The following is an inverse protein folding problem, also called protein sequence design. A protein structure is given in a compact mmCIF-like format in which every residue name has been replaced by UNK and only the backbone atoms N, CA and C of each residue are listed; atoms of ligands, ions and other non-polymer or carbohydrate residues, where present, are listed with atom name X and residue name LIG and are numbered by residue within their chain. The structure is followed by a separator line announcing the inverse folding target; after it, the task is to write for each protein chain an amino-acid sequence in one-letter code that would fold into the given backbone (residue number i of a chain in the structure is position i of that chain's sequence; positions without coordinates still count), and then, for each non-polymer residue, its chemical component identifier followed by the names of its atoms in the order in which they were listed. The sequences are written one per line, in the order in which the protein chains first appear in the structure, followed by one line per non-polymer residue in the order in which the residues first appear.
data_IF_098148240775
#
_entry.id   IF_098148240775
#
_cell.length_a   1.000
_cell.length_b   1.000
_cell.length_c   1.000
_cell.angle_alpha   90.00
_cell.angle_beta   90.00
_cell.angle_gamma   90.00
#
_symmetry.space_group_name_H-M   'P 1'
#
loop_
_entity.id
_entity.type
_entity.pdbx_description
1 polymer ?
#
# COMPACT_ATOMS: atom_id res chain seq x y z
N UNK A 1 -0.50 -27.34 -12.68
CA UNK A 1 0.89 -26.82 -12.09
C UNK A 1 1.85 -27.32 -13.66
N UNK A 2 2.78 -26.43 -13.86
CA UNK A 2 3.56 -26.77 -14.70
C UNK A 2 4.40 -27.89 -13.96
N UNK A 3 5.61 -28.80 -15.07
CA UNK A 3 6.54 -29.31 -14.47
C UNK A 3 7.54 -29.30 -13.60
N UNK A 4 7.60 -27.40 -13.22
CA UNK A 4 7.99 -26.99 -12.30
C UNK A 4 7.32 -27.04 -10.85
N UNK A 5 6.51 -27.49 -10.94
CA UNK A 5 4.92 -26.62 -9.97
C UNK A 5 4.79 -25.75 -9.39
N UNK A 6 4.87 -24.86 -10.51
CA UNK A 6 4.26 -23.54 -10.75
C UNK A 6 3.21 -23.82 -11.45
N UNK A 7 1.87 -23.04 -10.33
CA UNK A 7 0.18 -22.98 -11.28
C UNK A 7 0.10 -21.29 -11.58
N UNK A 8 -0.29 -20.62 -12.30
CA UNK A 8 -0.71 -19.90 -12.58
C UNK A 8 -2.60 -19.38 -12.30
N UNK A 9 -2.63 -18.68 -11.75
CA UNK A 9 -4.37 -18.34 -11.27
C UNK A 9 -4.16 -16.75 -11.74
N UNK A 10 -5.42 -16.98 -12.55
CA UNK A 10 -5.81 -15.70 -13.13
C UNK A 10 -7.45 -15.54 -12.35
N UNK A 11 -7.79 -14.40 -12.42
CA UNK A 11 -8.82 -14.08 -11.47
C UNK A 11 -9.34 -12.57 -12.35
N UNK A 12 -10.66 -12.43 -12.10
CA UNK A 12 -11.58 -10.95 -12.45
C UNK A 12 -10.13 -9.74 -11.33
N UNK A 13 -10.35 -8.51 -12.07
CA UNK A 13 -10.03 -7.81 -11.60
C UNK A 13 -10.33 -7.52 -10.23
N UNK A 14 -9.36 -7.64 -9.10
CA UNK A 14 -9.37 -7.35 -7.69
C UNK A 14 -10.02 -6.03 -7.39
N UNK A 15 -10.63 -5.89 -6.41
CA UNK A 15 -11.34 -4.58 -6.04
C UNK A 15 -10.44 -4.40 -4.91
N UNK A 16 -10.18 -2.88 -4.48
CA UNK A 16 -9.37 -2.39 -3.32
C UNK A 16 -9.21 -2.96 -1.75
N UNK A 17 -9.06 -4.14 -1.82
CA UNK A 17 -8.83 -4.81 -0.34
C UNK A 17 -7.63 -5.12 0.36
N UNK A 18 -7.84 -6.50 1.45
CA UNK A 18 -6.99 -7.05 1.81
C UNK A 18 -7.65 -8.66 1.48
N UNK A 19 -7.05 -9.73 1.04
CA UNK A 19 -7.56 -10.77 0.39
C UNK A 19 -6.33 -12.15 0.96
N UNK A 20 -6.95 -13.26 0.79
CA UNK A 20 -5.95 -14.32 0.92
C UNK A 20 -6.18 -15.49 0.32
N UNK A 21 -5.28 -15.74 -0.39
CA UNK A 21 -5.32 -16.59 -1.37
C UNK A 21 -4.91 -17.81 -0.32
N UNK A 22 -5.69 -19.08 -0.32
CA UNK A 22 -5.96 -20.50 0.14
C UNK A 22 -5.91 -21.52 -1.13
N UNK A 23 -5.02 -22.36 -0.96
CA UNK A 23 -4.84 -23.62 -2.00
C UNK A 23 -5.01 -24.66 -1.10
N UNK A 24 -6.05 -25.67 -1.66
CA UNK A 24 -6.29 -27.07 -1.10
C UNK A 24 -5.70 -28.23 -1.58
N UNK A 25 -5.40 -28.96 -0.92
CA UNK A 25 -5.01 -30.41 -1.52
C UNK A 25 -6.38 -31.17 -1.84
N UNK A 26 -6.66 -31.64 -3.63
CA UNK A 26 -7.13 -32.16 -4.03
C UNK A 26 -7.38 -33.64 -3.44
N UNK A 27 -6.20 -34.29 -3.07
CA UNK A 27 -6.29 -35.73 -2.51
C UNK A 27 -6.99 -36.20 -1.44
N UNK A 28 -6.94 -35.10 -0.79
CA UNK A 28 -7.28 -35.31 0.71
C UNK A 28 -8.78 -35.08 0.90
N UNK A 29 -10.10 -35.01 -0.49
CA UNK A 29 -11.74 -35.13 -0.48
C UNK A 29 -12.19 -34.26 0.27
N UNK A 30 -13.89 -35.23 0.68
CA UNK A 30 -14.13 -33.97 1.47
C UNK A 30 -13.84 -33.31 2.52
N UNK A 31 -12.38 -33.06 2.92
CA UNK A 31 -12.01 -32.70 4.33
C UNK A 31 -11.79 -31.05 4.09
N UNK A 32 -11.30 -30.88 2.60
CA UNK A 32 -10.88 -29.49 2.61
C UNK A 32 -10.15 -28.79 3.17
N UNK A 33 -8.88 -29.99 3.88
CA UNK A 33 -8.17 -29.00 4.69
C UNK A 33 -7.26 -28.09 3.61
N UNK A 34 -7.37 -26.80 4.17
CA UNK A 34 -5.76 -25.88 3.64
C UNK A 34 -4.37 -26.34 3.53
N UNK A 35 -3.83 -26.34 2.09
CA UNK A 35 -2.57 -26.68 2.31
C UNK A 35 -1.35 -26.01 2.23
N UNK A 36 -1.73 -24.46 1.83
CA UNK A 36 -1.09 -23.72 2.49
C UNK A 36 -1.97 -22.14 2.07
N UNK A 37 -1.93 -21.12 2.81
CA UNK A 37 -2.42 -20.00 2.53
C UNK A 37 -1.79 -18.60 2.79
N UNK A 38 -1.97 -17.97 1.67
CA UNK A 38 -0.89 -16.61 1.73
C UNK A 38 -1.74 -15.03 1.97
N UNK A 39 -1.93 -14.02 2.66
CA UNK A 39 -1.98 -12.84 2.53
C UNK A 39 -1.79 -11.74 1.49
N UNK A 40 -2.56 -10.84 0.84
CA UNK A 40 -2.28 -9.90 0.07
C UNK A 40 -3.06 -9.02 -0.11
N UNK A 41 -2.27 -7.47 -0.55
CA UNK A 41 -3.70 -6.80 -0.26
C UNK A 41 -3.32 -6.09 -2.34
N UNK A 42 -4.65 -5.68 -2.28
CA UNK A 42 -4.65 -5.12 -4.13
C UNK A 42 -5.53 -3.80 -3.71
N UNK A 43 -5.26 -3.24 -4.59
CA UNK A 43 -5.38 -1.76 -4.52
C UNK A 43 -4.46 -0.43 -3.92
N UNK A 44 -4.71 0.84 -4.27
CA UNK A 44 -3.52 1.61 -3.94
C UNK A 44 -3.31 2.09 -2.32
N UNK A 45 -4.64 2.19 -1.57
CA UNK A 45 -4.65 2.56 -0.39
C UNK A 45 -4.38 1.34 0.45
N UNK A 46 -3.56 0.58 -0.10
CA UNK A 46 -3.36 -0.55 1.38
C UNK A 46 -1.85 -0.91 1.26
N UNK A 47 -0.91 0.03 1.22
CA UNK A 47 0.56 -0.29 1.89
C UNK A 47 1.08 -1.55 2.19
N UNK A 48 2.09 -2.42 2.30
CA UNK A 48 2.70 -3.70 2.71
C UNK A 48 2.16 -4.13 4.16
N UNK A 49 0.96 -5.27 4.04
CA UNK A 49 1.17 -5.78 5.01
C UNK A 49 2.09 -5.84 6.07
N UNK A 50 2.11 -4.34 7.16
CA UNK A 50 3.32 -4.48 8.29
C UNK A 50 2.79 -6.05 9.23
N UNK A 51 3.66 -6.95 8.79
CA UNK A 51 3.48 -8.07 9.85
C UNK A 51 4.90 -7.34 11.14
N UNK A 52 3.86 -6.86 11.56
CA UNK A 52 4.19 -6.82 13.27
C UNK A 52 3.70 -5.67 14.05
N UNK A 53 2.86 -6.60 14.74
CA UNK A 53 2.59 -5.83 16.25
C UNK A 53 2.68 -4.67 17.36
N UNK A 54 3.43 -3.57 16.58
CA UNK A 54 3.48 -2.03 17.27
C UNK A 54 2.59 -1.10 16.23
N UNK A 55 1.72 -0.43 16.70
CA UNK A 55 0.28 -0.03 15.85
C UNK A 55 0.73 1.47 15.86
N UNK A 56 2.23 1.53 15.86
CA UNK A 56 2.23 2.80 15.75
C UNK A 56 3.05 3.31 14.02
N UNK A 57 3.19 2.54 13.20
CA UNK A 57 3.08 2.54 11.98
C UNK A 57 1.80 3.57 11.50
N UNK A 58 2.23 4.52 10.50
CA UNK A 58 1.71 5.03 9.42
C UNK A 58 1.41 4.98 8.35
N UNK A 59 0.71 4.60 7.68
CA UNK A 59 0.77 3.72 6.21
C UNK A 59 0.16 5.41 5.19
N UNK A 60 1.13 5.44 3.83
CA UNK A 60 0.97 6.15 2.86
C UNK A 60 0.79 5.65 1.79
N UNK A 61 0.10 5.86 1.60
CA UNK A 61 -0.42 5.88 -0.22
C UNK A 61 -0.54 7.12 -1.55
N UNK A 62 -0.39 7.05 -2.59
CA UNK A 62 -0.46 8.31 -3.61
C UNK A 62 -1.32 8.16 -4.60
N UNK A 63 -1.72 8.56 -4.80
CA UNK A 63 -3.02 8.70 -5.93
C UNK A 63 -2.88 8.08 -7.43
N UNK A 64 -1.72 8.44 -7.63
CA UNK A 64 -1.38 7.65 -8.87
C UNK A 64 0.11 7.29 -8.96
N UNK A 65 0.59 7.02 -9.31
CA UNK A 65 2.33 6.13 -9.74
C UNK A 65 3.30 7.36 -10.12
N UNK A 66 2.92 7.96 -11.05
CA UNK A 66 3.82 8.91 -11.75
C UNK A 66 2.72 10.73 -11.84
N UNK A 67 4.02 11.52 -11.54
CA UNK A 67 3.72 12.81 -11.62
C UNK A 67 4.58 13.57 -12.65
N UNK A 68 4.03 14.58 -13.55
CA UNK A 68 4.59 15.22 -13.97
C UNK A 68 4.83 16.71 -13.07
N UNK A 69 5.89 17.27 -13.43
CA UNK A 69 6.24 18.70 -12.49
C UNK A 69 5.33 19.65 -13.48
N UNK A 70 4.77 20.36 -11.84
CA UNK A 70 3.55 21.48 -11.90
C UNK A 70 2.32 20.31 -12.07
N UNK A 71 2.03 19.39 -11.60
CA UNK A 71 1.14 18.92 -10.49
C UNK A 71 1.00 18.33 -9.56
N UNK A 72 -0.41 18.33 -8.67
CA UNK A 72 -0.14 18.51 -7.14
C UNK A 72 -0.05 17.01 -6.92
N UNK A 73 0.74 16.35 -6.25
CA UNK A 73 0.87 15.05 -5.71
C UNK A 73 -0.32 14.96 -4.39
N UNK A 74 -1.03 13.88 -4.34
CA UNK A 74 -1.84 14.05 -3.03
C UNK A 74 -1.77 12.93 -2.37
N UNK A 75 -1.56 12.73 -1.69
CA UNK A 75 -0.97 11.37 -0.15
C UNK A 75 -1.99 11.32 0.77
N UNK A 76 -2.72 9.85 0.53
CA UNK A 76 -3.46 9.42 1.64
C UNK A 76 -2.67 8.97 2.92
N UNK A 77 -2.82 9.46 3.83
CA UNK A 77 -1.58 9.22 5.14
C UNK A 77 -3.02 8.53 6.20
N UNK A 78 -3.10 7.37 6.38
CA UNK A 78 -3.84 6.75 7.79
C UNK A 78 -2.72 6.71 8.87
N UNK A 79 -2.88 7.44 9.69
CA UNK A 79 -2.53 7.13 11.38
C UNK A 79 -3.29 6.64 12.06
N UNK A 80 -2.03 6.15 12.96
CA UNK A 80 -2.82 5.18 13.82
C UNK A 80 -3.59 5.67 15.22
N UNK A 81 -3.81 7.11 15.43
CA UNK A 81 -4.27 7.94 16.30
C UNK A 81 -4.57 9.22 15.91
N UNK A 82 -5.47 9.83 15.98
CA UNK A 82 -5.80 11.63 15.70
C UNK A 82 -4.73 12.17 16.18
N UNK A 83 -3.61 13.35 15.37
CA UNK A 83 -2.96 13.88 15.77
C UNK A 83 -2.23 15.06 14.58
N UNK A 84 -1.32 16.11 14.83
CA UNK A 84 -0.73 16.82 14.28
C UNK A 84 0.37 15.77 13.03
N UNK A 85 0.62 16.00 12.00
CA UNK A 85 1.15 15.42 11.12
C UNK A 85 2.27 16.40 10.29
N UNK A 86 3.55 15.72 10.12
CA UNK A 86 4.52 17.00 8.99
C UNK A 86 4.84 15.63 7.43
N UNK A 87 4.46 16.40 6.54
CA UNK A 87 4.94 15.66 5.31
C UNK A 87 6.30 16.59 4.89
N UNK A 88 7.35 15.50 4.89
CA UNK A 88 8.77 16.06 4.07
C UNK A 88 9.24 15.61 3.05
N UNK A 89 8.99 16.06 1.50
CA UNK A 89 9.83 16.15 0.80
C UNK A 89 11.08 16.20 0.64
N UNK A 90 12.05 15.06 0.56
CA UNK A 90 13.50 15.73 0.28
C UNK A 90 13.80 14.54 -0.46
N UNK A 91 14.93 14.85 -1.43
CA UNK A 91 16.39 14.21 -2.02
C UNK A 91 18.08 14.17 -0.77
N UNK A 92 18.62 14.65 -1.64
CA UNK A 92 20.44 15.31 -0.82
C UNK A 92 19.58 16.39 0.21
N UNK A 93 18.53 16.74 0.05
CA UNK A 93 17.83 17.99 0.86
C UNK A 93 16.38 18.09 0.64
N UNK A 94 16.43 19.00 1.51
CA UNK A 94 14.63 19.33 2.07
C UNK A 94 14.08 20.09 0.75
N UNK A 95 13.30 19.76 -0.02
CA UNK A 95 12.08 20.39 -1.17
C UNK A 95 10.70 21.07 -0.62
N UNK A 96 10.31 20.10 -0.09
CA UNK A 96 9.09 20.93 0.71
C UNK A 96 8.39 20.11 2.49
N UNK A 97 8.25 21.15 3.05
CA UNK A 97 7.17 20.59 3.95
C UNK A 97 6.57 21.01 3.99
N UNK A 98 5.59 20.55 5.22
CA UNK A 98 3.41 20.42 5.10
C UNK A 98 3.34 20.29 5.93
N UNK A 99 2.80 20.82 7.09
CA UNK A 99 2.16 20.29 8.49
C UNK A 99 0.61 19.89 7.72
N UNK A 100 0.18 19.02 8.94
CA UNK A 100 -1.46 18.81 8.17
C UNK A 100 -1.88 18.15 9.89
N UNK A 101 -3.46 17.87 9.71
CA UNK A 101 -3.91 16.98 10.72
C UNK A 101 -4.55 15.73 10.24
N UNK A 102 -3.67 14.42 10.68
CA UNK A 102 -3.42 13.11 10.38
C UNK A 102 -4.82 12.69 11.59
N UNK A 103 -5.85 11.25 10.78
CA UNK A 103 -6.62 10.58 11.57
C UNK A 103 -6.27 9.63 11.20
N UNK A 104 -6.97 8.42 12.14
CA UNK A 104 -7.56 7.43 12.27
C UNK A 104 -7.91 6.85 11.32
N UNK A 105 -9.01 7.99 10.57
CA UNK A 105 -9.78 7.19 9.56
C UNK A 105 -9.37 7.42 8.37
N UNK A 106 -7.90 8.29 8.32
CA UNK A 106 -7.74 8.79 7.50
C UNK A 106 -7.86 9.98 6.77
N UNK A 107 -6.38 10.74 6.28
CA UNK A 107 -6.43 12.21 5.91
C UNK A 107 -5.65 12.45 4.53
N UNK A 108 -6.13 13.00 3.65
CA UNK A 108 -5.68 13.59 2.31
C UNK A 108 -4.49 15.01 2.92
N UNK A 109 -3.26 15.09 2.28
CA UNK A 109 -2.42 16.02 2.09
C UNK A 109 -1.74 15.92 0.84
N UNK A 110 -1.37 17.44 0.62
CA UNK A 110 -1.01 17.89 -1.08
C UNK A 110 0.06 18.20 -0.80
N UNK A 111 1.35 18.07 -1.98
CA UNK A 111 2.32 19.04 -1.63
C UNK A 111 2.70 19.07 -3.80
N UNK A 112 3.20 20.29 -3.89
CA UNK A 112 3.49 20.69 -5.52
C UNK A 112 4.36 19.91 -5.89
N UNK A 113 4.53 19.34 -7.10
CA UNK A 113 5.13 18.29 -7.81
C UNK A 113 6.32 19.03 -8.52
N UNK A 114 7.92 19.40 -8.23
CA UNK A 114 8.19 20.47 -8.81
C UNK A 114 9.29 19.61 -9.95
N UNK A 115 10.44 20.02 -10.39
CA UNK A 115 11.38 19.72 -11.40
C UNK A 115 12.19 19.18 -10.39
N UNK A 116 12.59 19.57 -9.26
CA UNK A 116 14.02 19.17 -8.24
C UNK A 116 13.63 17.61 -7.63
N UNK A 117 12.09 17.10 -7.87
CA UNK A 117 12.08 15.55 -6.95
C UNK A 117 13.31 14.82 -7.76
N UNK A 118 13.31 14.94 -8.79
CA UNK A 118 13.79 13.92 -9.53
C UNK A 118 13.47 12.37 -9.74
N UNK A 119 14.00 11.44 -10.05
CA UNK A 119 13.43 9.82 -10.27
C UNK A 119 13.37 9.30 -8.54
N UNK A 120 13.59 9.57 -7.58
CA UNK A 120 13.58 8.71 -6.16
C UNK A 120 12.84 9.51 -5.57
N UNK A 121 12.07 10.88 -5.33
CA UNK A 121 11.03 11.43 -4.11
C UNK A 121 9.47 11.24 -5.21
#
# INVERSE_FOLDING_TARGET
TDASGRAKLATDRLGDGYYRLEVYDPAQGAARLTAASIEFSAGWRWGAIAADDTPDTVSISLQKQRFAPGETAQFFVKAPFDGEGELVIATDRVLHTTRFSASSAGSVVSAPVSTAWGGGA
#
